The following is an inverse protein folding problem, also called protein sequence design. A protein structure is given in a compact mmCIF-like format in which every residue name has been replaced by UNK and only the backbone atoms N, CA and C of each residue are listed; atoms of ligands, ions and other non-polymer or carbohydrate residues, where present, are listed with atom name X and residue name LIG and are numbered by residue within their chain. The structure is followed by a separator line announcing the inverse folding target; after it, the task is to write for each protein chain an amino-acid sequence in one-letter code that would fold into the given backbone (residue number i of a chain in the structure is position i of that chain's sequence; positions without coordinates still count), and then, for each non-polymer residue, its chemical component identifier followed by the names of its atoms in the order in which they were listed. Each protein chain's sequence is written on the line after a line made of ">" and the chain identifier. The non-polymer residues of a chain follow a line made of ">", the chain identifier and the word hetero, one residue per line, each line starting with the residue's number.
data_IF_117845061237
#
_entry.id   IF_117845061237
#
_cell.length_a   1.000
_cell.length_b   1.000
_cell.length_c   1.000
_cell.angle_alpha   90.00
_cell.angle_beta   90.00
_cell.angle_gamma   90.00
#
_symmetry.space_group_name_H-M   'P 1'
#
loop_
_entity.id
_entity.type
_entity.pdbx_description
1 polymer ?
#
# COMPACT_ATOMS: atom_id res chain seq x y z
N UNK A 1 -6.71 -2.83 -5.65
CA UNK A 1 -5.29 -3.11 -5.93
C UNK A 1 -4.83 -3.70 -4.88
N UNK A 2 -3.33 -4.32 -5.01
CA UNK A 2 -2.49 -4.59 -3.94
C UNK A 2 -2.33 -3.40 -3.22
N UNK A 3 -2.03 -3.54 -1.89
CA UNK A 3 -1.36 -2.35 -1.05
C UNK A 3 -0.22 -1.88 -1.68
N UNK A 4 0.24 -0.69 -1.55
CA UNK A 4 1.65 -0.20 -1.50
C UNK A 4 2.65 -1.19 -0.69
N UNK A 5 2.37 -1.93 0.41
CA UNK A 5 3.66 -2.78 0.75
C UNK A 5 3.93 -3.56 0.03
N UNK A 6 2.91 -4.07 -1.34
CA UNK A 6 2.90 -5.89 -1.58
C UNK A 6 3.56 -4.80 -3.17
N UNK A 7 3.33 -4.04 -3.78
CA UNK A 7 3.40 -3.31 -5.05
C UNK A 7 5.01 -3.19 -4.86
N UNK A 8 5.32 -2.46 -3.88
CA UNK A 8 6.56 -2.28 -3.83
C UNK A 8 7.91 -3.78 -2.91
N UNK A 9 7.34 -4.46 -2.31
CA UNK A 9 7.80 -5.53 -1.33
C UNK A 9 7.76 -6.81 -1.92
N UNK A 10 6.55 -7.09 -3.22
CA UNK A 10 6.62 -8.45 -4.06
C UNK A 10 8.65 -8.66 -4.66
N UNK A 11 8.97 -7.66 -5.08
CA UNK A 11 10.63 -7.35 -5.24
C UNK A 11 11.23 -7.47 -3.94
N UNK A 12 11.53 -8.80 -2.96
CA UNK A 12 12.93 -8.78 -2.16
C UNK A 12 13.71 -7.85 -2.27
N UNK A 13 14.59 -7.91 -2.77
CA UNK A 13 15.93 -7.25 -3.20
C UNK A 13 15.54 -5.62 -2.79
N UNK A 14 14.27 -4.72 -3.20
CA UNK A 14 14.25 -3.82 -2.94
C UNK A 14 13.12 -3.28 -1.87
N UNK A 15 13.27 -3.69 -1.29
CA UNK A 15 11.91 -4.04 0.24
C UNK A 15 12.55 -5.53 1.29
N UNK A 16 13.98 -5.50 1.75
CA UNK A 16 14.30 -6.99 2.25
C UNK A 16 13.56 -6.86 3.83
N UNK A 17 13.00 -7.30 3.99
CA UNK A 17 12.84 -7.40 5.28
C UNK A 17 13.77 -7.90 6.72
N UNK A 18 14.80 -8.57 6.34
CA UNK A 18 15.77 -8.37 7.18
C UNK A 18 17.07 -8.65 6.50
N UNK A 19 18.60 -8.45 6.75
CA UNK A 19 19.49 -8.73 6.41
C UNK A 19 20.14 -10.17 7.26
N UNK A 20 21.12 -10.71 7.15
CA UNK A 20 21.43 -11.93 7.35
C UNK A 20 22.79 -11.75 7.94
N UNK A 21 23.83 -10.73 7.06
CA UNK A 21 25.29 -9.77 7.50
C UNK A 21 25.09 -8.98 8.08
N UNK A 22 26.15 -8.47 9.17
CA UNK A 22 26.25 -6.81 8.95
C UNK A 22 26.49 -6.26 7.68
N UNK A 23 26.46 -4.15 8.06
CA UNK A 23 26.44 -3.84 6.98
C UNK A 23 28.23 -3.95 6.57
N UNK A 24 28.69 -4.13 4.84
CA UNK A 24 30.41 -3.81 5.16
C UNK A 24 30.97 -2.67 5.46
N UNK A 25 32.02 -3.15 6.40
CA UNK A 25 32.41 -2.56 6.63
C UNK A 25 33.58 -1.40 5.87
N UNK A 26 34.03 -1.85 4.41
CA UNK A 26 34.84 -1.36 3.52
C UNK A 26 33.99 -1.63 2.17
N UNK A 27 34.87 -0.32 0.98
CA UNK A 27 34.23 -0.33 -0.01
C UNK A 27 35.13 -1.69 -1.52
N UNK A 28 34.36 -2.30 -2.22
CA UNK A 28 34.89 -3.03 -3.22
C UNK A 28 35.31 -4.69 -2.96
N UNK A 29 34.95 -4.86 -1.78
CA UNK A 29 35.30 -6.21 -1.61
C UNK A 29 33.72 -7.22 -1.59
N UNK A 30 32.94 -6.37 -1.71
CA UNK A 30 31.67 -7.90 -1.99
C UNK A 30 31.71 -8.32 -3.38
N UNK A 31 31.28 -9.09 -3.38
CA UNK A 31 30.46 -10.22 -4.55
C UNK A 31 28.98 -10.14 -4.37
N UNK A 32 28.78 -11.15 -5.55
CA UNK A 32 27.17 -11.14 -5.40
C UNK A 32 26.89 -12.24 -4.45
N UNK A 33 27.47 -13.60 -4.64
CA UNK A 33 27.42 -13.99 -3.80
C UNK A 33 27.19 -13.80 -2.59
N UNK A 34 27.91 -12.63 -1.70
CA UNK A 34 27.96 -12.08 -0.13
C UNK A 34 26.65 -10.82 -0.39
N UNK A 35 26.15 -10.87 -1.28
CA UNK A 35 24.61 -9.79 -1.98
C UNK A 35 23.52 -11.15 -1.02
N UNK A 36 23.85 -12.14 -2.00
CA UNK A 36 23.02 -13.21 -2.04
C UNK A 36 22.04 -13.89 -0.51
N UNK A 37 23.73 -13.99 0.71
CA UNK A 37 23.84 -14.44 1.47
C UNK A 37 23.77 -13.46 2.73
N UNK A 38 23.34 -12.07 2.40
CA UNK A 38 23.06 -11.32 3.40
C UNK A 38 21.43 -10.63 3.01
N UNK A 39 20.81 -11.28 2.23
CA UNK A 39 19.28 -10.82 1.68
C UNK A 39 19.01 -11.88 2.63
N UNK A 40 17.39 -11.57 3.00
CA UNK A 40 16.50 -13.08 3.13
C UNK A 40 16.73 -14.49 2.58
N UNK A 41 16.66 -15.35 3.45
CA UNK A 41 16.11 -16.30 2.66
C UNK A 41 14.70 -16.98 2.48
N UNK A 42 14.38 -17.73 1.36
CA UNK A 42 13.56 -17.76 0.31
C UNK A 42 12.09 -18.28 1.65
N UNK A 43 12.67 -18.92 2.87
CA UNK A 43 11.23 -18.60 3.75
C UNK A 43 10.73 -17.82 4.54
N UNK A 44 11.73 -16.61 4.76
CA UNK A 44 11.57 -15.43 5.32
C UNK A 44 10.76 -14.55 4.31
N UNK A 45 11.67 -14.48 2.86
CA UNK A 45 10.89 -14.01 2.02
C UNK A 45 9.13 -14.32 1.46
N UNK A 46 9.06 -15.62 1.53
CA UNK A 46 7.42 -16.03 1.31
C UNK A 46 6.80 -15.86 2.53
N UNK A 47 7.19 -15.73 3.23
CA UNK A 47 6.31 -15.25 5.19
C UNK A 47 6.26 -13.88 5.02
N UNK A 48 7.37 -13.01 4.33
CA UNK A 48 6.91 -11.56 3.67
C UNK A 48 5.43 -11.17 3.06
N UNK A 49 6.07 -11.87 2.47
CA UNK A 49 5.20 -12.06 0.67
C UNK A 49 3.47 -11.76 1.01
N UNK A 50 3.32 -13.59 2.42
CA UNK A 50 2.05 -13.78 2.12
C UNK A 50 1.35 -12.84 3.54
N UNK A 51 2.35 -12.01 4.56
CA UNK A 51 1.95 -11.01 5.15
C UNK A 51 1.18 -9.75 4.63
N UNK A 52 2.46 -9.03 3.47
CA UNK A 52 1.94 -8.51 2.47
C UNK A 52 0.32 -8.67 1.51
N UNK A 53 0.24 -9.57 1.15
CA UNK A 53 -0.74 -9.73 0.21
C UNK A 53 -2.07 -9.90 1.24
N UNK A 54 -2.06 -10.47 2.91
CA UNK A 54 -3.13 -10.64 3.42
C UNK A 54 -4.08 -9.21 3.85
N UNK A 55 -3.52 -8.09 3.49
CA UNK A 55 -3.98 -7.03 3.98
C UNK A 55 -5.43 -6.55 2.94
N UNK A 56 -6.18 -6.53 3.23
CA UNK A 56 -7.62 -6.17 2.87
C UNK A 56 -7.92 -4.92 3.18
N UNK A 57 -8.85 -3.86 2.23
CA UNK A 57 -9.25 -2.86 2.37
C UNK A 57 -10.85 -2.46 2.58
N UNK A 58 -11.63 -1.92 3.61
CA UNK A 58 -12.65 -0.71 3.19
C UNK A 58 -12.78 0.06 2.37
N UNK A 59 -13.40 0.88 1.85
CA UNK A 59 -13.04 1.78 0.92
C UNK A 59 -13.86 3.35 1.75
N UNK A 60 -13.06 4.56 1.90
CA UNK A 60 -13.53 5.67 2.60
C UNK A 60 -14.78 6.25 2.27
N UNK A 61 -15.46 6.63 3.13
CA UNK A 61 -16.93 7.83 3.07
C UNK A 61 -17.82 6.32 2.86
N UNK A 62 -17.29 4.92 2.31
CA UNK A 62 -18.05 3.70 2.67
C UNK A 62 -19.19 3.71 4.20
N UNK A 63 -20.00 4.07 4.57
CA UNK A 63 -20.63 3.84 5.89
C UNK A 63 -22.01 2.74 5.87
N UNK A 64 -21.69 1.55 5.54
CA UNK A 64 -23.04 0.84 5.72
C UNK A 64 -23.62 0.64 6.76
N UNK A 65 -23.46 0.72 8.19
CA UNK A 65 -23.55 0.99 9.40
C UNK A 65 -24.73 2.52 9.31
N UNK A 66 -26.06 2.85 9.68
CA UNK A 66 -26.39 4.00 9.31
C UNK A 66 -27.05 4.09 10.97
N UNK A 67 -25.36 4.89 11.68
CA UNK A 67 -25.34 5.99 12.98
C UNK A 67 -26.40 6.95 12.98
N UNK A 68 -26.28 7.77 11.99
CA UNK A 68 -26.76 8.66 11.24
C UNK A 68 -27.87 9.07 10.98
N UNK A 69 -29.40 9.18 11.24
CA UNK A 69 -30.72 8.88 10.73
C UNK A 69 -30.98 10.39 10.28
N UNK A 70 -30.72 11.10 10.60
CA UNK A 70 -31.16 12.45 10.31
C UNK A 70 -31.09 13.35 8.95
N UNK A 71 -31.44 13.72 8.36
CA UNK A 71 -31.33 14.30 7.08
C UNK A 71 -30.09 15.44 6.96
N UNK A 72 -29.92 16.06 8.42
CA UNK A 72 -28.94 17.01 8.18
C UNK A 72 -27.25 16.80 8.09
N UNK A 73 -26.69 15.62 9.27
CA UNK A 73 -25.75 14.76 8.58
C UNK A 73 -25.77 14.12 7.80
N UNK A 74 -26.65 12.98 6.89
CA UNK A 74 -26.83 12.54 5.62
C UNK A 74 -27.19 13.15 4.32
N UNK A 75 -27.01 14.57 4.26
CA UNK A 75 -26.71 15.71 3.53
C UNK A 75 -25.23 15.67 3.72
N UNK A 76 -24.63 16.16 4.24
CA UNK A 76 -22.93 16.25 4.61
C UNK A 76 -22.15 15.41 4.35
N UNK A 77 -22.61 13.63 4.52
CA UNK A 77 -22.36 12.86 4.45
C UNK A 77 -22.16 12.38 2.28
N UNK A 78 -23.32 12.77 2.14
CA UNK A 78 -23.71 12.60 0.36
C UNK A 78 -22.67 14.06 -0.11
N UNK A 79 -22.34 15.13 0.43
CA UNK A 79 -21.29 16.23 -0.11
C UNK A 79 -19.88 15.51 0.45
N UNK A 80 -19.79 14.78 1.13
CA UNK A 80 -18.27 14.53 1.54
C UNK A 80 -17.85 13.49 0.26
N UNK A 81 -18.84 12.01 -0.16
CA UNK A 81 -18.79 11.75 -0.71
C UNK A 81 -18.24 11.58 -2.31
N UNK A 82 -19.32 12.52 -2.74
CA UNK A 82 -19.59 13.97 -4.01
C UNK A 82 -17.65 14.23 -4.21
N UNK A 83 -17.00 14.76 -2.94
CA UNK A 83 -16.12 15.21 -2.96
C UNK A 83 -15.12 14.37 -3.43
N UNK A 84 -14.77 13.50 -2.89
CA UNK A 84 -14.02 12.10 -2.58
C UNK A 84 -14.38 11.45 -4.26
N UNK A 85 -15.60 11.64 -5.12
CA UNK A 85 -15.49 10.68 -6.12
C UNK A 85 -14.90 11.92 -7.41
N UNK A 86 -14.65 13.33 -6.73
CA UNK A 86 -14.24 13.92 -7.59
C UNK A 86 -12.16 13.92 -7.71
N UNK A 87 -11.94 14.20 -6.49
CA UNK A 87 -10.82 13.73 -6.40
C UNK A 87 -10.25 12.63 -7.01
N UNK A 88 -10.90 11.55 -6.56
CA UNK A 88 -10.97 10.02 -7.91
C UNK A 88 -10.35 10.16 -9.17
N UNK A 89 -11.58 11.24 -9.47
CA UNK A 89 -11.33 11.36 -10.91
C UNK A 89 -10.01 11.92 -11.35
N UNK A 90 -10.48 13.27 -10.77
CA UNK A 90 -8.32 14.31 -10.86
C UNK A 90 -6.97 13.21 -10.70
N UNK A 91 -7.24 12.07 -9.28
CA UNK A 91 -5.98 10.77 -9.41
C UNK A 91 -6.09 9.86 -10.46
N UNK A 92 -7.28 9.54 -11.24
CA UNK A 92 -7.39 8.85 -12.73
C UNK A 92 -6.71 9.72 -13.61
N UNK A 93 -7.22 11.26 -13.74
CA UNK A 93 -6.71 11.61 -14.79
C UNK A 93 -5.03 11.81 -15.18
N UNK A 94 -4.50 12.22 -13.71
CA UNK A 94 -2.90 12.63 -13.53
C UNK A 94 -2.73 11.22 -13.54
N UNK A 95 -2.91 10.05 -13.24
CA UNK A 95 -2.30 8.77 -13.61
C UNK A 95 -2.25 8.06 -14.88
N UNK A 96 -3.08 8.39 -15.70
CA UNK A 96 -2.86 8.12 -17.42
C UNK A 96 -1.27 8.48 -18.03
N UNK A 97 -1.45 9.82 -17.25
CA UNK A 97 0.07 10.36 -17.95
C UNK A 97 1.60 9.89 -16.75
N UNK A 98 1.16 9.04 -16.01
CA UNK A 98 2.80 8.44 -15.62
C UNK A 98 2.81 7.32 -16.12
N UNK A 99 4.15 7.05 -15.57
CA UNK A 99 4.47 5.58 -16.17
C UNK A 99 4.09 4.57 -15.24
N UNK A 100 4.19 5.18 -14.08
CA UNK A 100 3.83 4.69 -13.15
C UNK A 100 2.67 5.52 -12.10
N UNK A 101 1.40 4.88 -12.57
CA UNK A 101 0.12 5.52 -11.58
C UNK A 101 0.30 5.61 -10.29
N UNK A 102 0.24 6.42 -9.54
CA UNK A 102 0.15 6.65 -7.53
C UNK A 102 -1.43 6.45 -7.09
N UNK A 103 -1.60 4.99 -6.99
CA UNK A 103 -3.21 4.98 -6.59
C UNK A 103 -3.34 5.25 -5.33
N UNK A 104 -2.66 4.94 -4.35
CA UNK A 104 -2.24 4.80 -2.94
C UNK A 104 -3.60 5.31 -1.53
N UNK A 105 -3.73 6.90 -2.89
CA UNK A 105 -4.38 7.57 -2.22
C UNK A 105 -5.74 7.97 -2.68
N UNK A 106 -5.91 7.28 -3.79
CA UNK A 106 -7.55 7.37 -4.22
C UNK A 106 -8.60 6.98 -3.33
N UNK A 107 -9.42 7.52 -3.34
CA UNK A 107 -10.62 7.43 -2.82
C UNK A 107 -11.21 6.33 -2.41
N UNK A 108 -11.41 5.48 -3.31
CA UNK A 108 -11.98 4.01 -3.31
C UNK A 108 -10.48 2.86 -2.76
N UNK A 109 -9.24 3.66 -2.38
CA UNK A 109 -8.43 2.46 -2.00
C UNK A 109 -7.83 2.58 -0.56
N UNK A 110 -8.28 3.71 -0.40
CA UNK A 110 -8.31 4.49 1.77
C UNK A 110 -9.09 3.77 2.05
N UNK A 111 -9.00 3.25 3.49
CA UNK A 111 -9.77 3.01 4.46
C UNK A 111 -10.46 3.92 5.10
N UNK A 112 -11.65 3.59 5.85
CA UNK A 112 -12.37 4.48 6.92
C UNK A 112 -11.46 4.40 8.44
N UNK A 113 -11.21 3.30 8.32
CA UNK A 113 -10.42 2.88 9.86
C UNK A 113 -9.12 1.92 9.58
N UNK A 114 -8.21 1.72 11.02
CA UNK A 114 -7.29 0.91 10.48
C UNK A 114 -8.26 -0.51 11.25
N UNK A 115 -8.13 -1.31 10.08
CA UNK A 115 -8.97 -2.65 10.54
C UNK A 115 -8.08 -4.09 10.43
N UNK A 116 -7.01 -4.05 9.80
CA UNK A 116 -5.97 -4.92 9.74
C UNK A 116 -4.87 -4.45 11.06
#
# INVERSE_FOLDING_TARGET
>A
MLGDGFDFGAWMPNYPSTMRRPPPESKGGMTFADILETLPDVSTSCQMLLILWLLSRESLGYYPEEHFTEEGPKKVIDAFQKHLAKISQEIEERNRRLPLPYNYLNPPEVENSISI
#
